data_IF_080190223687
#
_entry.id   IF_080190223687
#
_cell.length_a   1.000
_cell.length_b   1.000
_cell.length_c   1.000
_cell.angle_alpha   90.00
_cell.angle_beta   90.00
_cell.angle_gamma   90.00
#
_symmetry.space_group_name_H-M   'P 1'
#
loop_
_entity.id
_entity.type
_entity.pdbx_description
1 polymer ?
#
# COMPACT_ATOMS: atom_id res chain seq x y z
N UNK A 1 -11.77 -25.27 10.79
CA UNK A 1 -11.38 -24.88 8.93
C UNK A 1 -10.28 -25.90 9.10
N UNK A 2 -10.24 -26.69 8.58
CA UNK A 2 -9.62 -27.82 8.33
C UNK A 2 -9.10 -28.01 7.00
N UNK A 3 -8.08 -27.90 6.47
CA UNK A 3 -7.78 -28.54 5.39
C UNK A 3 -8.18 -27.05 3.82
N UNK A 4 -7.79 -25.85 3.85
CA UNK A 4 -7.60 -24.91 2.61
C UNK A 4 -6.58 -25.76 1.66
N UNK A 5 -6.93 -26.24 1.01
CA UNK A 5 -5.62 -26.79 -0.46
C UNK A 5 -5.73 -25.89 -1.18
N UNK A 6 -5.55 -24.04 -1.13
CA UNK A 6 -5.35 -23.23 -1.86
C UNK A 6 -4.01 -22.71 -1.50
N UNK A 7 -2.88 -22.65 -2.39
CA UNK A 7 -1.53 -22.11 -2.65
C UNK A 7 -2.08 -20.35 -2.58
N UNK A 8 -2.49 -19.64 -2.32
CA UNK A 8 -2.99 -18.16 -2.08
C UNK A 8 -2.71 -17.94 -1.06
N UNK A 9 -2.32 -16.80 -0.82
CA UNK A 9 -1.77 -16.11 0.37
C UNK A 9 -1.28 -16.85 1.67
N UNK A 10 -0.76 -17.90 1.26
CA UNK A 10 0.15 -18.52 2.31
C UNK A 10 1.51 -17.54 2.96
N UNK A 11 2.14 -16.86 1.77
CA UNK A 11 3.04 -16.40 1.78
C UNK A 11 3.00 -14.81 2.48
N UNK A 12 1.78 -14.08 2.37
CA UNK A 12 1.16 -13.20 3.01
C UNK A 12 0.73 -13.18 4.49
N UNK A 13 0.16 -14.59 4.57
CA UNK A 13 -0.07 -14.91 6.12
C UNK A 13 0.80 -14.97 6.87
N UNK A 14 2.27 -15.46 6.48
CA UNK A 14 3.45 -15.56 7.40
C UNK A 14 3.96 -14.59 7.29
N UNK A 15 3.85 -13.45 6.39
CA UNK A 15 4.29 -11.64 6.25
C UNK A 15 3.43 -11.28 7.85
N UNK A 16 1.89 -12.17 7.85
CA UNK A 16 1.14 -10.54 8.97
C UNK A 16 1.52 -11.34 10.11
N UNK A 17 2.19 -12.99 10.09
CA UNK A 17 2.44 -13.70 11.51
C UNK A 17 3.86 -12.61 12.02
N UNK A 18 4.80 -12.65 11.04
CA UNK A 18 6.09 -11.81 11.47
C UNK A 18 5.82 -10.47 12.14
N UNK A 19 5.11 -9.77 11.35
CA UNK A 19 4.52 -8.43 11.74
C UNK A 19 3.61 -8.73 13.24
N UNK A 20 2.95 -9.02 13.48
CA UNK A 20 2.50 -9.37 14.74
C UNK A 20 3.88 -9.75 16.16
N UNK A 21 4.52 -10.66 15.75
CA UNK A 21 5.58 -11.25 16.46
C UNK A 21 6.69 -10.00 16.79
N UNK A 22 7.07 -8.68 15.41
CA UNK A 22 7.91 -8.12 15.41
C UNK A 22 7.17 -6.56 16.44
N UNK A 23 6.11 -6.56 16.21
CA UNK A 23 5.40 -5.49 16.73
C UNK A 23 5.07 -6.09 18.55
N UNK A 24 5.28 -7.07 18.89
CA UNK A 24 5.12 -7.66 19.86
C UNK A 24 6.78 -7.86 20.86
N UNK A 25 7.67 -7.27 20.55
CA UNK A 25 9.56 -7.12 20.49
C UNK A 25 10.33 -8.31 20.17
N UNK A 26 9.34 -9.57 19.63
CA UNK A 26 9.63 -10.66 19.25
C UNK A 26 10.67 -10.76 17.67
N UNK A 27 11.90 -9.75 17.48
CA UNK A 27 12.26 -9.76 16.89
C UNK A 27 12.86 -11.04 15.95
N UNK A 28 13.69 -11.75 16.69
CA UNK A 28 14.15 -12.69 16.32
C UNK A 28 12.83 -13.77 15.98
N UNK A 29 12.15 -14.00 16.59
CA UNK A 29 10.73 -14.64 15.94
C UNK A 29 10.48 -14.68 14.57
N UNK A 30 10.30 -12.94 14.41
CA UNK A 30 9.64 -12.55 13.07
C UNK A 30 10.66 -13.03 12.30
N UNK A 31 11.80 -12.66 12.06
CA UNK A 31 12.83 -12.58 10.71
C UNK A 31 12.93 -14.89 10.62
N UNK A 32 12.94 -15.43 11.68
CA UNK A 32 12.92 -17.04 11.69
C UNK A 32 11.38 -17.10 10.53
N UNK A 33 10.00 -15.88 10.66
CA UNK A 33 9.03 -16.85 10.58
C UNK A 33 9.20 -16.19 8.99
N UNK A 34 9.78 -15.11 8.65
CA UNK A 34 9.85 -14.13 7.34
C UNK A 34 10.86 -15.49 6.68
N UNK A 35 12.21 -15.83 7.30
CA UNK A 35 12.80 -17.23 6.62
C UNK A 35 11.93 -18.61 6.09
N UNK A 36 10.82 -19.21 7.09
CA UNK A 36 9.93 -20.07 6.82
C UNK A 36 9.26 -19.47 5.58
N UNK A 37 8.51 -18.16 5.36
CA UNK A 37 7.91 -17.50 4.38
C UNK A 37 8.50 -17.71 3.04
N UNK A 38 9.99 -17.67 3.17
CA UNK A 38 10.88 -18.21 1.71
C UNK A 38 10.42 -19.59 0.99
N UNK A 39 10.27 -20.21 2.27
CA UNK A 39 10.15 -21.87 2.02
C UNK A 39 8.64 -22.33 1.83
N UNK A 40 7.62 -21.64 1.55
CA UNK A 40 6.19 -21.91 1.94
C UNK A 40 5.63 -21.36 0.81
N UNK A 41 4.31 -21.72 0.68
CA UNK A 41 3.35 -20.88 -0.75
C UNK A 41 3.87 -20.64 -2.15
N UNK A 42 3.14 -20.42 -2.44
CA UNK A 42 3.27 -19.92 -4.14
C UNK A 42 3.24 -18.29 -4.12
N UNK A 43 3.68 -18.03 -5.59
CA UNK A 43 3.94 -16.30 -5.80
C UNK A 43 2.37 -15.96 -6.35
N UNK A 44 1.66 -16.76 -6.37
CA UNK A 44 0.53 -16.71 -7.43
C UNK A 44 -0.42 -15.24 -6.98
N UNK A 45 -0.70 -15.09 -5.89
CA UNK A 45 -0.87 -13.43 -5.63
C UNK A 45 0.14 -12.20 -5.59
N UNK A 46 -0.48 -11.03 -5.98
CA UNK A 46 0.37 -9.82 -5.80
C UNK A 46 0.73 -10.12 -4.56
N UNK A 47 -0.13 -10.25 -3.10
CA UNK A 47 0.26 -10.39 -1.94
C UNK A 47 1.62 -10.97 -1.87
N UNK A 48 1.45 -12.41 -1.71
CA UNK A 48 2.71 -13.63 -2.17
C UNK A 48 3.67 -13.02 -3.03
N UNK A 49 3.43 -12.29 -4.11
CA UNK A 49 5.06 -11.98 -4.77
C UNK A 49 5.56 -10.45 -3.84
N UNK A 50 4.49 -9.81 -3.28
CA UNK A 50 5.06 -8.68 -2.38
C UNK A 50 5.83 -8.96 -0.97
N UNK A 51 4.62 -10.42 -0.20
CA UNK A 51 5.38 -11.32 0.92
C UNK A 51 6.62 -11.38 0.60
N UNK A 52 6.87 -12.42 -0.75
CA UNK A 52 8.73 -12.76 -0.86
C UNK A 52 9.53 -11.79 -1.23
N UNK A 53 8.91 -10.80 -2.07
CA UNK A 53 9.91 -9.59 -1.94
C UNK A 53 10.64 -9.47 -0.81
N UNK A 54 9.17 -8.73 0.31
CA UNK A 54 9.87 -7.96 1.07
C UNK A 54 10.68 -8.82 1.92
N UNK A 55 10.74 -10.20 2.38
CA UNK A 55 11.59 -11.20 3.29
C UNK A 55 12.32 -11.27 2.35
N UNK A 56 12.53 -11.50 1.29
CA UNK A 56 13.85 -11.38 0.43
C UNK A 56 14.74 -10.17 0.27
N UNK A 57 14.49 -9.16 1.00
CA UNK A 57 15.11 -7.83 1.07
C UNK A 57 15.38 -7.85 2.36
N UNK A 58 15.12 -8.64 3.14
CA UNK A 58 15.02 -8.86 4.68
C UNK A 58 15.07 -7.73 5.75
N UNK A 59 14.49 -6.44 5.02
CA UNK A 59 14.14 -5.40 5.74
C UNK A 59 12.76 -5.38 6.45
N UNK A 60 12.66 -5.39 8.17
CA UNK A 60 11.27 -4.95 8.37
C UNK A 60 10.77 -3.79 8.46
N UNK A 61 9.63 -3.39 8.52
CA UNK A 61 8.51 -1.96 8.13
C UNK A 61 9.23 -1.63 9.07
N UNK A 62 8.99 0.23 8.96
CA UNK A 62 8.62 1.22 10.06
C UNK A 62 7.94 0.36 10.99
N UNK A 63 7.85 0.45 12.28
CA UNK A 63 7.09 0.10 13.29
C UNK A 63 5.75 0.72 13.34
N UNK A 64 5.95 2.16 13.27
CA UNK A 64 4.85 3.12 13.55
C UNK A 64 4.38 3.05 12.30
N UNK A 65 4.48 2.66 11.07
CA UNK A 65 3.78 2.62 9.78
C UNK A 65 2.97 1.48 10.01
N UNK A 66 3.67 0.51 10.07
CA UNK A 66 3.52 -1.13 10.21
C UNK A 66 1.74 -1.15 11.06
N UNK A 67 2.31 -0.16 12.35
CA UNK A 67 1.07 -0.18 13.26
C UNK A 67 -0.21 0.47 12.67
N UNK A 68 0.34 1.83 12.04
CA UNK A 68 -0.63 2.41 11.38
C UNK A 68 -1.49 1.86 10.11
N UNK A 69 -0.89 0.85 9.10
CA UNK A 69 -1.30 0.09 8.59
C UNK A 69 -2.41 -1.06 8.85
N UNK A 70 -2.32 -1.58 10.34
CA UNK A 70 -2.88 -2.93 10.74
C UNK A 70 -4.34 -2.30 11.32
N UNK A 71 -3.96 -1.19 11.72
CA UNK A 71 -5.30 -0.36 12.19
C UNK A 71 -6.02 -0.06 11.46
N UNK A 72 -5.64 0.47 9.97
CA UNK A 72 -6.32 1.06 8.92
C UNK A 72 -7.09 -0.23 8.10
N UNK A 73 -6.26 -1.21 7.97
CA UNK A 73 -6.89 -2.29 7.27
C UNK A 73 -7.86 -3.53 8.37
N UNK A 74 -7.68 -2.80 9.69
CA UNK A 74 -8.72 -3.73 9.74
C UNK A 74 -9.95 -2.83 10.66
N UNK A 75 -10.40 -1.07 9.76
CA UNK A 75 -10.77 -0.48 10.17
C UNK A 75 -10.93 0.58 11.25
N UNK A 76 -9.74 0.47 12.13
CA UNK A 76 -9.77 1.36 13.27
C UNK A 76 -8.82 2.78 12.84
N UNK A 77 -10.21 3.52 12.17
CA UNK A 77 -9.58 4.49 11.18
C UNK A 77 -8.99 5.46 11.88
N UNK A 78 -9.78 5.91 13.03
CA UNK A 78 -9.83 7.12 14.27
C UNK A 78 -8.23 6.83 14.97
N UNK A 79 -7.75 5.35 15.20
CA UNK A 79 -6.60 5.64 15.81
C UNK A 79 -5.72 5.32 15.05
N UNK A 80 -5.77 4.98 13.97
CA UNK A 80 -4.81 4.99 13.03
C UNK A 80 -4.26 6.78 12.43
N UNK A 81 -5.34 7.44 12.62
CA UNK A 81 -5.38 8.74 12.57
C UNK A 81 -4.34 9.66 13.60
N UNK A 82 -4.60 9.08 14.69
CA UNK A 82 -3.94 9.26 16.06
C UNK A 82 -2.60 9.10 16.10
N UNK A 83 -2.16 7.93 15.52
CA UNK A 83 -0.83 7.43 15.66
C UNK A 83 0.21 8.08 14.40
N UNK A 84 -0.24 8.69 13.21
CA UNK A 84 0.00 10.21 12.55
C UNK A 84 -0.03 11.21 12.97
N UNK A 85 -1.17 11.28 13.50
CA UNK A 85 -1.10 12.80 13.95
C UNK A 85 0.59 13.38 14.86
N UNK A 86 0.35 14.85 13.77
CA UNK A 86 1.71 15.74 14.24
C UNK A 86 3.06 14.89 13.46
N UNK A 87 2.89 14.20 13.41
CA UNK A 87 3.98 13.26 12.21
C UNK A 87 3.81 14.54 11.15
N UNK A 88 5.42 14.63 10.14
CA UNK A 88 5.34 14.33 9.00
C UNK A 88 6.80 13.91 8.06
N UNK A 89 6.98 13.88 6.96
CA UNK A 89 7.86 12.85 6.14
C UNK A 89 9.08 12.88 6.82
N UNK A 90 9.58 14.35 7.80
CA UNK A 90 10.70 14.95 8.08
C UNK A 90 10.96 13.79 9.39
N UNK A 91 9.68 13.01 9.90
CA UNK A 91 10.05 11.99 10.96
C UNK A 91 10.62 10.61 10.46
N UNK A 92 10.69 10.71 8.99
CA UNK A 92 11.40 9.11 8.47
C UNK A 92 12.65 9.46 8.09
N UNK A 93 13.61 8.15 7.84
CA UNK A 93 14.97 8.69 7.16
C UNK A 93 15.03 8.31 5.61
N UNK A 94 14.32 6.75 5.42
CA UNK A 94 14.00 6.62 4.17
C UNK A 94 13.28 6.84 3.39
N UNK A 95 13.56 7.50 2.40
CA UNK A 95 12.54 7.79 1.43
C UNK A 95 11.59 7.05 0.95
N UNK A 96 11.62 5.63 0.96
CA UNK A 96 10.69 4.50 1.04
C UNK A 96 9.68 4.91 2.18
N UNK A 97 9.83 4.88 3.30
CA UNK A 97 8.94 5.40 4.41
C UNK A 97 8.68 6.41 4.28
N UNK A 98 8.93 7.66 4.05
CA UNK A 98 8.22 9.06 3.75
C UNK A 98 7.37 9.14 2.33
N UNK A 99 7.58 8.24 1.31
CA UNK A 99 6.35 7.73 0.77
C UNK A 99 5.33 6.79 0.88
N UNK A 100 6.20 5.96 1.96
CA UNK A 100 4.62 5.33 2.53
C UNK A 100 3.88 6.09 3.60
N UNK A 101 4.48 6.93 4.44
CA UNK A 101 3.76 7.76 5.17
C UNK A 101 2.80 8.48 4.19
N UNK A 102 3.31 9.29 3.56
CA UNK A 102 2.40 10.00 2.58
C UNK A 102 1.08 9.35 2.29
N UNK A 103 1.63 8.07 1.71
CA UNK A 103 0.15 7.33 0.99
C UNK A 103 -0.95 6.90 2.43
N UNK A 104 -0.06 6.15 3.76
CA UNK A 104 -0.98 5.99 4.51
C UNK A 104 -1.92 6.69 4.98
N UNK A 105 -1.41 8.10 5.18
CA UNK A 105 -1.85 9.69 5.92
C UNK A 105 -3.37 10.26 4.97
N UNK A 106 -2.65 9.44 3.37
CA UNK A 106 -3.53 9.84 2.93
C UNK A 106 -4.92 8.59 2.52
N UNK A 107 -4.23 7.71 2.68
CA UNK A 107 -5.93 6.38 2.98
C UNK A 107 -6.39 6.84 4.24
N UNK A 108 -6.16 7.01 5.60
CA UNK A 108 -6.79 7.06 6.96
C UNK A 108 -7.23 8.34 6.53
N UNK A 109 -7.26 9.11 6.01
CA UNK A 109 -8.10 10.46 5.57
C UNK A 109 -9.04 10.37 5.15
N UNK A 110 -8.92 9.23 3.80
CA UNK A 110 -10.14 9.34 3.21
C UNK A 110 -10.95 8.32 3.76
N UNK A 111 -10.30 7.57 4.43
CA UNK A 111 -11.15 6.48 5.54
C UNK A 111 -12.40 7.26 6.23
N UNK A 112 -11.69 8.23 6.63
CA UNK A 112 -12.22 9.54 7.56
C UNK A 112 -13.16 10.49 6.70
N UNK A 113 -13.03 10.12 6.04
CA UNK A 113 -14.27 11.05 4.93
C UNK A 113 -13.07 12.78 4.68
N UNK A 114 -11.67 13.08 5.60
CA UNK A 114 -11.47 14.00 4.93
C UNK A 114 -10.74 14.41 3.62
N UNK A 115 -11.40 14.50 2.44
CA UNK A 115 -11.43 13.87 1.52
C UNK A 115 -10.02 15.15 0.68
N UNK A 116 -10.18 16.55 1.07
CA UNK A 116 -8.95 17.17 0.81
C UNK A 116 -7.60 17.37 1.23
N UNK A 117 -7.70 16.19 2.75
CA UNK A 117 -6.56 16.21 3.19
C UNK A 117 -5.96 14.74 2.63
N UNK A 118 -6.71 13.74 2.00
CA UNK A 118 -6.67 12.94 1.15
C UNK A 118 -5.70 13.14 -0.27
N UNK A 119 -6.48 13.83 -0.79
CA UNK A 119 -6.11 14.20 -1.98
C UNK A 119 -4.37 15.35 -1.88
N UNK A 120 -3.84 15.82 -0.74
CA UNK A 120 -2.79 16.77 -0.59
C UNK A 120 -1.81 15.88 -0.51
N UNK A 121 -2.26 14.65 0.34
CA UNK A 121 -0.86 14.03 1.06
C UNK A 121 -1.00 12.45 -0.54
N UNK A 122 -2.24 12.48 -1.10
CA UNK A 122 -1.77 11.50 -2.08
C UNK A 122 -0.70 12.16 -3.39
N UNK A 123 -1.33 13.28 -3.50
CA UNK A 123 -0.45 14.00 -4.84
C UNK A 123 0.92 14.27 -4.28
N UNK A 124 1.29 14.06 -3.13
CA UNK A 124 3.01 14.02 -2.73
C UNK A 124 3.56 12.51 -2.71
N UNK A 125 2.67 11.43 -2.41
CA UNK A 125 3.06 10.46 -2.61
C UNK A 125 3.12 9.78 -4.23
N UNK A 126 2.05 10.45 -4.93
CA UNK A 126 2.51 9.84 -6.32
C UNK A 126 3.60 10.46 -7.21
N UNK A 127 3.76 11.99 -6.65
CA UNK A 127 5.03 12.47 -7.35
C UNK A 127 6.04 11.77 -6.69
N UNK A 128 5.84 11.17 -5.58
CA UNK A 128 7.57 10.93 -5.18
C UNK A 128 7.88 9.47 -5.34
N UNK A 129 6.74 8.57 -5.90
CA UNK A 129 6.71 7.56 -6.06
C UNK A 129 7.15 7.36 -7.79
N UNK A 130 6.89 8.37 -8.37
CA UNK A 130 7.05 8.43 -10.25
C UNK A 130 8.51 7.45 -10.62
N UNK A 131 9.36 7.13 -9.74
CA UNK A 131 10.59 6.43 -10.29
C UNK A 131 11.51 5.74 -8.73
N UNK A 132 10.48 5.20 -8.45
CA UNK A 132 10.26 4.79 -7.22
C UNK A 132 9.62 2.75 -7.36
N UNK A 133 10.16 2.26 -6.99
CA UNK A 133 9.96 0.62 -6.96
C UNK A 133 8.57 0.30 -6.25
N UNK A 134 8.63 0.98 -5.12
CA UNK A 134 7.13 1.04 -4.29
C UNK A 134 6.29 0.93 -5.04
N UNK A 135 5.07 0.06 -4.77
CA UNK A 135 4.10 0.30 -5.37
C UNK A 135 2.51 1.74 -4.71
N UNK A 136 3.31 2.52 -3.57
CA UNK A 136 2.40 3.38 -3.30
C UNK A 136 2.53 4.27 -3.67
N UNK A 137 3.10 4.98 -4.87
CA UNK A 137 2.91 6.43 -5.75
C UNK A 137 2.05 5.56 -6.96
N UNK A 138 1.86 4.59 -7.56
CA UNK A 138 0.95 4.49 -8.35
C UNK A 138 -0.04 3.52 -8.19
N UNK A 139 -0.29 3.60 -6.50
CA UNK A 139 -1.77 3.60 -5.91
C UNK A 139 -2.09 4.38 -5.35
N UNK A 140 -1.36 5.80 -5.68
CA UNK A 140 -1.49 6.90 -4.71
C UNK A 140 -2.44 7.72 -6.28
N UNK A 141 -1.67 7.48 -7.05
CA UNK A 141 -2.49 8.41 -8.73
C UNK A 141 -3.86 7.32 -9.11
N UNK A 142 -3.77 5.92 -8.85
CA UNK A 142 -5.17 5.59 -8.64
C UNK A 142 -5.81 5.75 -7.91
N UNK A 143 -5.68 6.27 -6.82
CA UNK A 143 -7.07 6.79 -5.81
C UNK A 143 -7.72 8.38 -6.01
N UNK A 144 -6.23 8.98 -6.76
CA UNK A 144 -6.47 10.11 -6.92
C UNK A 144 -7.83 10.13 -8.17
N UNK A 145 -7.18 9.63 -9.64
CA UNK A 145 -8.29 9.14 -10.73
C UNK A 145 -9.73 8.96 -9.89
N UNK A 146 -9.98 8.20 -9.06
CA UNK A 146 -11.13 7.65 -8.77
C UNK A 146 -11.54 8.43 -7.85
N UNK A 147 -10.92 9.31 -6.93
CA UNK A 147 -11.49 10.59 -6.39
C UNK A 147 -11.88 11.51 -7.18
N UNK A 148 -10.94 11.95 -8.38
CA UNK A 148 -11.11 13.24 -9.04
C UNK A 148 -12.83 12.62 -10.08
N UNK A 149 -12.98 11.27 -10.42
CA UNK A 149 -13.51 10.72 -10.98
C UNK A 149 -14.97 10.70 -10.60
N UNK A 150 -15.42 10.37 -9.39
CA UNK A 150 -15.91 10.94 -8.49
C UNK A 150 -16.56 11.98 -8.05
N UNK A 151 -15.88 12.99 -8.57
CA UNK A 151 -16.37 14.21 -8.29
C UNK A 151 -16.72 15.01 -9.49
N UNK A 152 -16.85 13.68 -10.83
CA UNK A 152 -17.29 14.00 -12.49
C UNK A 152 -16.17 15.41 -12.86
N UNK A 153 -14.73 15.38 -12.02
CA UNK A 153 -13.64 16.24 -12.88
C UNK A 153 -13.37 14.73 -13.83
N UNK A 154 -13.94 14.37 -14.90
CA UNK A 154 -12.59 13.26 -15.45
C UNK A 154 -11.91 13.57 -16.42
N UNK A 155 -11.45 14.89 -17.20
CA UNK A 155 -10.58 14.59 -17.35
C UNK A 155 -9.11 14.65 -16.07
N UNK A 156 -9.26 15.28 -15.31
CA UNK A 156 -7.85 15.21 -14.29
C UNK A 156 -8.18 13.81 -13.59
N UNK A 157 -9.28 13.00 -13.95
CA UNK A 157 -9.23 11.85 -13.13
C UNK A 157 -8.70 10.37 -14.66
N UNK A 158 -8.73 11.27 -15.74
CA UNK A 158 -8.19 10.52 -16.69
C UNK A 158 -6.38 10.98 -16.48
N UNK A 159 -5.83 12.20 -16.06
CA UNK A 159 -4.31 12.38 -15.72
C UNK A 159 -3.96 11.48 -14.54
N UNK A 160 -4.22 11.26 -13.74
CA UNK A 160 -4.30 10.61 -12.86
C UNK A 160 -4.00 8.65 -12.94
N UNK A 161 -5.17 8.22 -13.75
CA UNK A 161 -4.97 7.35 -14.02
C UNK A 161 -4.06 7.08 -15.10
N UNK A 162 -3.39 7.77 -16.06
CA UNK A 162 -2.34 7.83 -17.31
C UNK A 162 -1.60 7.66 -16.14
N UNK A 163 -0.99 8.22 -14.88
CA UNK A 163 0.38 8.48 -13.96
C UNK A 163 0.22 7.71 -13.18
N UNK A 164 -0.78 6.28 -13.14
CA UNK A 164 -0.32 5.31 -12.66
C UNK A 164 0.22 3.98 -13.47
N UNK A 165 -0.72 4.19 -15.00
CA UNK A 165 -0.41 3.58 -15.79
C UNK A 165 1.51 3.49 -16.11
N UNK A 166 2.02 4.93 -15.90
CA UNK A 166 3.12 5.36 -15.90
C UNK A 166 4.36 4.87 -15.27
N UNK A 167 3.94 4.62 -14.13
CA UNK A 167 4.74 3.73 -12.84
C UNK A 167 4.90 2.74 -12.66
N UNK A 168 5.73 2.15 -13.50
CA UNK A 168 5.92 0.87 -13.81
C UNK A 168 6.95 0.07 -12.78
N UNK A 169 7.21 -1.11 -12.66
CA UNK A 169 8.19 -2.05 -11.80
C UNK A 169 7.76 -1.77 -10.02
N UNK A 170 6.52 -2.61 -9.95
CA UNK A 170 5.86 -2.91 -8.88
C UNK A 170 5.06 -3.93 -9.12
N UNK A 171 5.11 -5.09 -7.53
CA UNK A 171 4.07 -6.25 -7.58
C UNK A 171 2.78 -6.08 -8.04
N UNK A 172 2.08 -5.16 -7.80
CA UNK A 172 1.06 -4.78 -8.42
C UNK A 172 0.37 -4.17 -9.55
N UNK A 173 1.90 -3.97 -10.58
CA UNK A 173 1.27 -3.28 -11.98
C UNK A 173 -0.04 -4.18 -12.51
N UNK A 174 -0.29 -5.33 -12.51
CA UNK A 174 -1.05 -6.00 -13.51
C UNK A 174 -2.77 -5.39 -12.54
N UNK A 175 -2.85 -5.44 -11.81
CA UNK A 175 -3.80 -4.86 -11.22
C UNK A 175 -4.33 -3.56 -10.89
N UNK A 176 -3.51 -3.01 -10.74
CA UNK A 176 -3.69 -1.54 -10.73
C UNK A 176 -3.69 -0.96 -11.94
N UNK A 177 -3.04 -1.27 -12.73
CA UNK A 177 -3.28 -1.18 -14.46
C UNK A 177 -4.81 -1.24 -14.88
N UNK A 178 -4.97 -2.61 -14.51
CA UNK A 178 -6.54 -2.91 -14.92
C UNK A 178 -7.96 -2.15 -14.49
N UNK A 179 -7.26 -1.54 -13.17
CA UNK A 179 -8.34 -0.54 -12.70
C UNK A 179 -7.99 0.77 -13.16
N UNK A 180 -7.11 1.52 -13.11
CA UNK A 180 -6.86 2.53 -14.25
C UNK A 180 -7.39 2.43 -15.44
N UNK A 181 -6.99 1.79 -16.54
CA UNK A 181 -7.99 1.13 -17.47
C UNK A 181 -9.16 1.64 -17.66
N UNK A 182 -9.95 0.59 -16.79
CA UNK A 182 -11.28 0.69 -16.57
C UNK A 182 -11.95 2.07 -16.39
N UNK A 183 -11.10 2.69 -15.14
CA UNK A 183 -11.14 3.84 -14.97
C UNK A 183 -11.66 5.42 -15.94
N UNK A 184 -10.48 5.48 -16.54
CA UNK A 184 -10.08 5.43 -18.34
C UNK A 184 -11.38 5.48 -19.18
N UNK A 185 -11.73 4.24 -19.55
CA UNK A 185 -12.87 3.73 -20.16
C UNK A 185 -14.10 4.45 -19.68
N UNK A 186 -14.76 4.56 -18.40
CA UNK A 186 -15.57 5.01 -17.64
C UNK A 186 -15.44 6.82 -17.85
N UNK A 187 -14.39 7.70 -18.15
CA UNK A 187 -13.90 8.32 -18.04
C UNK A 187 -14.24 9.79 -19.76
N UNK A 188 -14.50 8.37 -20.15
CA UNK A 188 -13.74 9.01 -21.63
C UNK A 188 -15.27 8.33 -22.34
N UNK A 189 -16.20 7.79 -21.98
CA UNK A 189 -17.16 7.17 -22.55
C UNK A 189 -17.63 5.33 -23.01
N UNK A 190 -16.33 4.94 -23.38
CA UNK A 190 -16.36 3.65 -23.26
C UNK A 190 -16.82 2.87 -22.74
#
# INVERSE_FOLDING_TARGET
MRQFKGKFYVKEVYQRIAWAQYLQGQEQKAKATLQNLLRQGATQSDADKKAQRDALAGSLPHPLLLKARLLNDGGYNTEAFALLAGKSEDDFTQEAEKLEFAYRAARIQEDLGKTEEAIRNYKIAARKGEMRPEHFGARAALQLGMIYEARGQKDLAIVYYKKCLAMENHDYKDSLDQKAKAGIARCSGE
#
